data_IF_733432602031
#
_entry.id   IF_733432602031
#
_cell.length_a   1.000
_cell.length_b   1.000
_cell.length_c   1.000
_cell.angle_alpha   90.00
_cell.angle_beta   90.00
_cell.angle_gamma   90.00
#
_symmetry.space_group_name_H-M   'P 1'
#
loop_
_entity.id
_entity.type
_entity.pdbx_description
1 polymer ?
#
# COMPACT_ATOMS: atom_id res chain seq x y z
N UNK A 1 -51.39 46.63 -41.48
CA UNK A 1 -49.98 46.62 -41.89
C UNK A 1 -49.73 46.61 -43.01
N UNK A 2 -49.23 47.83 -43.68
CA UNK A 2 -48.82 47.27 -45.28
C UNK A 2 -47.33 46.22 -45.33
N UNK A 3 -47.47 45.52 -46.88
CA UNK A 3 -46.57 44.75 -46.81
C UNK A 3 -44.79 45.24 -47.14
N UNK A 4 -44.82 46.61 -47.19
CA UNK A 4 -43.77 47.52 -46.91
C UNK A 4 -43.06 47.54 -45.00
N UNK A 5 -43.97 47.74 -43.87
CA UNK A 5 -43.94 47.93 -42.63
C UNK A 5 -43.32 46.32 -42.11
N UNK A 6 -43.94 45.77 -43.42
CA UNK A 6 -43.92 43.74 -42.78
C UNK A 6 -42.32 43.65 -42.87
N UNK A 7 -41.63 43.73 -43.68
CA UNK A 7 -40.53 43.68 -44.36
C UNK A 7 -39.60 44.27 -43.30
N UNK A 8 -40.06 45.36 -43.06
CA UNK A 8 -38.86 46.50 -42.73
C UNK A 8 -39.40 46.10 -40.83
N UNK A 9 -40.02 45.23 -40.49
CA UNK A 9 -40.34 44.25 -38.98
C UNK A 9 -40.11 43.19 -39.10
N UNK A 10 -39.43 42.50 -39.83
CA UNK A 10 -39.35 41.19 -39.96
C UNK A 10 -38.48 40.46 -38.90
N UNK A 11 -37.27 41.52 -39.22
CA UNK A 11 -35.75 41.10 -38.20
C UNK A 11 -36.40 41.37 -36.66
N UNK A 12 -37.20 42.76 -36.34
CA UNK A 12 -37.07 42.64 -35.19
C UNK A 12 -38.65 41.26 -34.83
N UNK A 13 -39.42 40.75 -35.24
CA UNK A 13 -40.27 39.65 -34.76
C UNK A 13 -39.41 38.86 -34.80
N UNK A 14 -38.53 38.42 -35.87
CA UNK A 14 -37.36 37.10 -35.29
C UNK A 14 -36.40 37.16 -33.79
N UNK A 15 -36.47 38.23 -33.53
CA UNK A 15 -35.55 38.47 -32.21
C UNK A 15 -36.25 38.88 -31.57
N UNK A 16 -37.93 38.61 -31.38
CA UNK A 16 -38.54 38.88 -30.23
C UNK A 16 -38.72 40.55 -29.64
N UNK A 17 -37.97 41.38 -30.27
CA UNK A 17 -37.28 42.67 -30.45
C UNK A 17 -39.64 43.53 -29.94
N UNK A 18 -40.71 43.06 -30.88
CA UNK A 18 -41.51 43.23 -31.20
C UNK A 18 -42.41 43.46 -29.93
N UNK A 19 -42.94 44.41 -29.63
CA UNK A 19 -44.04 44.85 -28.64
C UNK A 19 -45.08 43.13 -29.05
N UNK A 20 -46.02 42.91 -27.96
CA UNK A 20 -47.06 41.80 -27.98
C UNK A 20 -48.31 42.36 -28.80
N UNK A 21 -48.44 43.85 -28.77
CA UNK A 21 -49.59 44.45 -29.51
C UNK A 21 -49.13 44.34 -30.99
N UNK A 22 -48.09 44.86 -31.57
CA UNK A 22 -47.21 44.67 -33.07
C UNK A 22 -47.30 43.19 -33.23
N UNK A 23 -46.55 42.51 -32.40
CA UNK A 23 -46.30 41.11 -32.72
C UNK A 23 -47.96 40.50 -33.14
N UNK A 24 -48.65 40.52 -32.61
CA UNK A 24 -50.15 40.39 -32.81
C UNK A 24 -51.04 40.88 -34.54
N UNK A 25 -50.28 42.12 -34.24
CA UNK A 25 -50.48 42.85 -35.73
C UNK A 25 -50.31 42.19 -37.08
N UNK A 26 -48.87 42.09 -36.71
CA UNK A 26 -47.64 41.30 -37.65
C UNK A 26 -48.35 39.65 -37.62
N UNK A 27 -48.27 39.13 -37.08
CA UNK A 27 -48.73 37.67 -37.16
C UNK A 27 -50.58 38.24 -38.09
N UNK A 28 -51.24 38.72 -37.35
CA UNK A 28 -52.50 38.73 -38.34
C UNK A 28 -52.20 39.05 -39.94
N UNK A 29 -51.01 39.82 -39.99
CA UNK A 29 -51.09 40.16 -41.58
C UNK A 29 -50.34 39.21 -42.21
N UNK A 30 -49.68 38.42 -41.40
CA UNK A 30 -48.81 37.00 -42.00
C UNK A 30 -49.71 35.84 -42.12
N UNK A 31 -50.82 36.02 -41.60
CA UNK A 31 -51.82 34.79 -41.81
C UNK A 31 -53.07 35.05 -43.02
N UNK A 32 -52.66 36.71 -43.22
CA UNK A 32 -54.00 36.98 -44.66
C UNK A 32 -53.43 37.51 -45.64
N UNK A 33 -51.82 37.88 -45.88
CA UNK A 33 -51.37 37.41 -46.97
C UNK A 33 -50.28 36.79 -47.18
N UNK A 34 -50.48 35.78 -48.17
CA UNK A 34 -49.72 34.98 -48.98
C UNK A 34 -48.75 35.28 -48.88
N UNK A 35 -48.17 36.45 -49.50
CA UNK A 35 -46.64 36.31 -50.20
C UNK A 35 -45.45 36.84 -48.90
N UNK A 36 -46.58 37.70 -47.44
CA UNK A 36 -45.89 37.91 -46.42
C UNK A 36 -45.03 36.28 -45.99
N UNK A 37 -46.38 35.78 -45.73
CA UNK A 37 -46.60 34.85 -45.47
C UNK A 37 -45.03 33.74 -46.06
N UNK A 38 -45.58 33.02 -47.10
CA UNK A 38 -44.17 32.93 -47.78
C UNK A 38 -42.76 33.48 -47.60
N UNK A 39 -42.55 34.72 -47.54
CA UNK A 39 -41.62 35.36 -46.82
C UNK A 39 -40.74 35.02 -45.63
N UNK A 40 -42.00 35.01 -44.88
CA UNK A 40 -41.52 34.51 -43.48
C UNK A 40 -41.45 33.25 -43.56
N UNK A 41 -41.92 32.04 -43.91
CA UNK A 41 -41.40 31.21 -43.87
C UNK A 41 -39.88 30.38 -44.49
N UNK A 42 -39.62 31.47 -45.86
CA UNK A 42 -38.61 31.36 -46.48
C UNK A 42 -37.36 31.78 -45.30
N UNK A 43 -37.19 33.06 -44.69
CA UNK A 43 -35.96 33.44 -43.82
C UNK A 43 -36.69 32.62 -42.57
N UNK A 44 -37.75 32.00 -41.97
CA UNK A 44 -37.30 31.19 -41.13
C UNK A 44 -36.89 29.94 -41.11
N UNK A 45 -37.33 29.14 -42.41
CA UNK A 45 -36.52 28.01 -42.98
C UNK A 45 -34.81 28.51 -43.09
N UNK A 46 -34.18 29.41 -43.68
CA UNK A 46 -32.65 29.69 -43.55
C UNK A 46 -32.65 29.69 -42.53
N UNK A 47 -33.24 30.98 -41.33
CA UNK A 47 -32.61 30.91 -40.01
C UNK A 47 -32.45 29.18 -39.58
N UNK A 48 -33.70 28.27 -39.71
CA UNK A 48 -33.09 26.90 -39.21
C UNK A 48 -31.86 26.42 -40.02
N UNK A 49 -31.69 26.35 -41.16
CA UNK A 49 -30.54 25.94 -41.90
C UNK A 49 -29.19 26.49 -41.32
N UNK A 50 -29.05 27.94 -41.06
CA UNK A 50 -28.04 28.65 -40.22
C UNK A 50 -27.54 28.14 -38.97
N UNK A 51 -29.22 27.77 -38.09
CA UNK A 51 -28.52 27.08 -37.20
C UNK A 51 -28.41 25.31 -37.12
N UNK A 52 -28.58 24.62 -38.06
CA UNK A 52 -28.25 23.58 -37.85
C UNK A 52 -26.62 23.06 -38.38
N UNK A 53 -26.11 24.48 -39.30
CA UNK A 53 -24.93 24.33 -39.04
C UNK A 53 -23.99 24.22 -38.02
N UNK A 54 -22.61 23.21 -37.54
CA UNK A 54 -21.82 22.86 -36.63
C UNK A 54 -21.98 24.42 -35.75
N UNK A 55 -21.73 24.20 -34.67
CA UNK A 55 -21.33 25.65 -34.09
C UNK A 55 -19.69 25.65 -33.76
N UNK A 56 -19.38 26.60 -34.25
CA UNK A 56 -17.61 26.63 -34.51
C UNK A 56 -17.50 25.92 -32.50
N UNK A 57 -16.65 25.33 -32.60
CA UNK A 57 -15.73 24.94 -31.47
C UNK A 57 -15.62 25.95 -30.10
N UNK A 58 -15.80 26.35 -29.20
CA UNK A 58 -15.86 27.07 -28.32
C UNK A 58 -14.38 27.31 -28.25
N UNK A 59 -13.43 28.83 -27.65
CA UNK A 59 -12.24 28.44 -27.27
C UNK A 59 -11.86 27.51 -26.07
N UNK A 60 -11.10 26.81 -25.69
CA UNK A 60 -10.43 26.61 -24.53
C UNK A 60 -10.47 27.36 -24.02
N UNK A 61 -11.38 27.45 -22.23
CA UNK A 61 -11.32 27.98 -21.16
C UNK A 61 -12.68 28.79 -21.58
N UNK A 62 -13.55 29.10 -22.27
CA UNK A 62 -14.66 30.05 -22.49
C UNK A 62 -15.83 29.28 -21.38
N UNK A 63 -15.97 28.29 -21.14
CA UNK A 63 -16.90 27.20 -20.54
C UNK A 63 -16.13 27.79 -18.87
N UNK A 64 -14.90 27.72 -18.44
CA UNK A 64 -14.46 28.08 -17.48
C UNK A 64 -14.50 29.59 -16.95
N UNK A 65 -14.91 30.54 -17.98
CA UNK A 65 -14.79 31.67 -17.75
C UNK A 65 -16.36 32.26 -17.31
N UNK A 66 -17.50 31.67 -18.44
CA UNK A 66 -18.58 31.56 -17.87
C UNK A 66 -18.95 31.10 -16.79
N UNK A 67 -18.57 29.99 -16.05
CA UNK A 67 -18.64 28.97 -15.03
C UNK A 67 -17.88 30.32 -13.80
N UNK A 68 -17.10 30.83 -13.95
CA UNK A 68 -16.26 32.01 -13.07
C UNK A 68 -17.44 33.07 -12.67
N UNK A 69 -17.86 33.21 -13.86
CA UNK A 69 -18.80 34.67 -13.50
C UNK A 69 -20.22 34.50 -13.27
N UNK A 70 -20.68 32.93 -13.05
CA UNK A 70 -22.38 32.03 -12.90
C UNK A 70 -22.06 31.71 -11.85
N UNK A 71 -21.14 31.23 -11.53
CA UNK A 71 -20.95 30.35 -10.15
C UNK A 71 -19.56 30.78 -9.56
N UNK A 72 -18.91 31.56 -9.15
CA UNK A 72 -17.90 32.22 -8.03
C UNK A 72 -17.73 30.78 -7.30
N UNK A 73 -18.96 31.02 -5.73
CA UNK A 73 -18.17 29.95 -5.07
C UNK A 73 -17.62 28.55 -5.73
N UNK A 74 -17.78 28.21 -6.85
CA UNK A 74 -16.70 27.20 -7.46
C UNK A 74 -15.54 27.41 -7.61
N UNK A 75 -15.34 28.88 -7.53
CA UNK A 75 -13.54 29.15 -7.91
C UNK A 75 -12.80 28.23 -6.92
N UNK A 76 -11.29 28.44 -6.98
CA UNK A 76 -10.24 27.73 -6.30
C UNK A 76 -9.58 29.09 -6.09
N UNK A 77 -8.25 29.15 -5.31
CA UNK A 77 -6.99 29.40 -5.24
C UNK A 77 -6.31 29.37 -5.57
N UNK A 78 -4.99 29.74 -5.84
CA UNK A 78 -3.79 28.82 -6.34
C UNK A 78 -3.12 27.97 -5.50
N UNK A 79 -3.35 28.47 -3.59
CA UNK A 79 -2.58 28.06 -2.57
C UNK A 79 -3.48 26.50 -2.50
N UNK A 80 -4.97 26.52 -2.82
CA UNK A 80 -5.96 25.34 -2.82
C UNK A 80 -5.59 24.33 -3.95
N UNK A 81 -5.22 25.09 -5.22
CA UNK A 81 -4.55 23.87 -6.37
C UNK A 81 -3.46 23.65 -6.07
N UNK A 82 -2.30 23.93 -5.35
CA UNK A 82 -0.81 23.45 -5.42
C UNK A 82 -0.79 22.58 -4.26
N UNK A 83 -2.27 22.46 -2.80
CA UNK A 83 -2.37 21.95 -2.16
C UNK A 83 -2.93 20.18 -2.84
N UNK A 84 -3.73 20.20 -3.95
CA UNK A 84 -4.60 19.06 -4.63
C UNK A 84 -3.12 18.29 -5.88
N UNK A 85 -2.70 19.33 -6.21
CA UNK A 85 -1.41 19.08 -7.09
C UNK A 85 -1.17 17.17 -7.26
N UNK A 86 -0.40 16.90 -5.99
CA UNK A 86 -0.31 15.47 -6.04
C UNK A 86 -1.44 14.68 -6.14
N UNK A 87 -2.33 14.75 -5.76
CA UNK A 87 -3.62 14.38 -5.72
C UNK A 87 -3.92 13.89 -7.19
N UNK A 88 -3.96 15.13 -7.96
CA UNK A 88 -3.93 15.56 -9.21
C UNK A 88 -3.20 14.44 -9.91
N UNK A 89 -2.15 14.86 -10.08
CA UNK A 89 -0.81 13.39 -10.56
C UNK A 89 -0.88 12.32 -10.35
N UNK A 90 -1.51 11.71 -9.15
CA UNK A 90 -1.22 10.68 -8.12
C UNK A 90 -2.95 9.63 -9.23
N UNK A 91 -3.76 10.59 -9.61
CA UNK A 91 -4.96 10.42 -10.01
C UNK A 91 -6.34 10.16 -9.02
N UNK A 92 -5.75 10.37 -7.83
CA UNK A 92 -6.80 10.23 -6.71
C UNK A 92 -7.83 11.43 -6.22
N UNK A 93 -7.36 12.48 -7.01
CA UNK A 93 -8.63 13.84 -7.03
C UNK A 93 -9.95 13.46 -7.38
N UNK A 94 -10.95 13.73 -6.15
CA UNK A 94 -12.38 13.49 -6.27
C UNK A 94 -12.91 14.14 -7.31
N UNK A 95 -14.09 13.72 -8.36
CA UNK A 95 -14.57 14.17 -9.55
C UNK A 95 -15.09 15.69 -8.94
N UNK A 96 -15.70 15.87 -8.13
CA UNK A 96 -16.35 17.20 -7.87
C UNK A 96 -14.87 18.67 -8.00
N UNK A 97 -13.57 17.88 -7.15
CA UNK A 97 -12.78 18.96 -7.06
C UNK A 97 -12.17 18.94 -8.51
N UNK A 98 -11.64 17.59 -9.41
CA UNK A 98 -11.63 17.57 -10.43
C UNK A 98 -11.76 18.50 -11.43
N UNK A 99 -12.79 19.22 -11.50
CA UNK A 99 -13.72 20.17 -12.72
C UNK A 99 -12.99 21.56 -12.15
N UNK A 100 -13.29 21.51 -10.59
CA UNK A 100 -12.60 22.88 -10.12
C UNK A 100 -11.57 22.92 -10.19
N UNK A 101 -10.34 22.15 -10.06
CA UNK A 101 -8.98 22.17 -10.34
C UNK A 101 -8.57 22.26 -11.99
N UNK A 102 -9.20 21.80 -12.86
CA UNK A 102 -8.86 21.72 -14.00
C UNK A 102 -8.99 23.42 -14.04
N UNK A 103 -10.22 24.02 -14.37
CA UNK A 103 -10.65 25.34 -14.32
C UNK A 103 -10.07 26.33 -14.00
N UNK A 104 -9.21 26.25 -12.73
CA UNK A 104 -8.20 26.99 -12.26
C UNK A 104 -6.94 27.20 -13.30
N UNK A 105 -6.41 25.99 -13.65
CA UNK A 105 -5.38 25.02 -14.42
C UNK A 105 -5.70 26.15 -16.10
N UNK A 106 -6.87 26.10 -16.31
CA UNK A 106 -7.14 26.44 -18.00
C UNK A 106 -7.55 28.33 -17.89
N UNK A 107 -7.27 28.83 -16.46
CA UNK A 107 -7.44 30.65 -16.38
C UNK A 107 -6.05 31.16 -15.70
N UNK A 108 -5.59 30.41 -14.91
CA UNK A 108 -4.48 30.80 -14.04
C UNK A 108 -3.49 30.29 -15.24
N UNK A 109 -2.53 31.82 -15.13
CA UNK A 109 -0.74 31.64 -16.09
C UNK A 109 -0.32 31.15 -15.25
N UNK A 110 -0.23 31.45 -13.77
CA UNK A 110 0.56 30.91 -13.31
C UNK A 110 0.84 29.46 -13.01
N UNK A 111 -0.78 29.18 -12.95
CA UNK A 111 -1.09 27.39 -12.37
C UNK A 111 -0.81 26.63 -13.89
N UNK A 112 -1.09 27.35 -14.72
CA UNK A 112 -1.57 26.23 -16.19
C UNK A 112 -0.14 25.44 -16.34
N UNK A 113 0.97 26.02 -16.24
CA UNK A 113 2.07 25.11 -16.75
C UNK A 113 2.62 24.31 -15.69
N UNK A 114 2.27 24.76 -14.29
CA UNK A 114 2.65 23.76 -13.15
C UNK A 114 2.73 22.06 -12.99
N UNK A 115 1.46 21.77 -13.31
CA UNK A 115 1.64 20.04 -13.59
C UNK A 115 2.50 19.45 -14.26
N UNK A 116 2.76 20.37 -15.56
CA UNK A 116 4.05 20.36 -16.69
C UNK A 116 4.87 20.34 -16.17
N UNK A 117 5.59 21.50 -15.17
CA UNK A 117 6.69 21.25 -14.58
C UNK A 117 7.33 20.08 -13.76
N UNK A 118 6.12 19.89 -12.40
CA UNK A 118 6.62 18.66 -11.72
C UNK A 118 6.67 17.56 -12.56
N UNK A 119 5.84 17.13 -13.63
CA UNK A 119 5.93 15.88 -14.47
C UNK A 119 7.74 15.25 -15.45
N UNK A 120 8.30 16.82 -15.55
CA UNK A 120 9.25 17.06 -16.02
C UNK A 120 9.97 16.67 -15.41
N UNK A 121 10.63 17.52 -13.93
CA UNK A 121 11.39 17.40 -13.01
C UNK A 121 11.34 15.91 -12.35
N UNK A 122 10.35 14.84 -11.99
CA UNK A 122 10.10 13.82 -11.67
C UNK A 122 10.90 13.22 -12.91
N UNK A 123 10.54 13.43 -14.06
CA UNK A 123 11.34 12.68 -15.62
C UNK A 123 12.83 12.58 -15.37
N UNK A 124 13.05 13.93 -14.80
CA UNK A 124 14.68 14.40 -15.04
C UNK A 124 15.01 13.93 -13.84
N UNK A 125 14.67 13.63 -12.54
CA UNK A 125 14.80 12.22 -11.38
C UNK A 125 15.16 11.31 -11.77
N UNK A 126 14.57 10.98 -12.30
CA UNK A 126 14.38 9.57 -12.97
C UNK A 126 15.36 8.66 -13.81
N UNK A 127 15.03 9.55 -14.55
CA UNK A 127 16.38 9.54 -15.38
C UNK A 127 18.20 9.32 -14.61
N UNK A 128 18.03 10.76 -13.89
CA UNK A 128 19.06 10.63 -13.09
C UNK A 128 19.36 9.22 -12.40
N UNK A 129 18.71 8.75 -11.90
CA UNK A 129 18.50 7.74 -11.15
C UNK A 129 18.36 6.96 -11.53
N UNK A 130 17.81 5.91 -12.74
CA UNK A 130 18.16 5.31 -13.74
C UNK A 130 19.44 5.07 -14.61
N UNK A 131 20.60 6.17 -14.87
CA UNK A 131 21.59 6.53 -14.67
C UNK A 131 22.31 5.75 -14.14
N UNK A 132 22.59 4.24 -13.90
CA UNK A 132 23.63 4.05 -12.63
C UNK A 132 25.07 4.44 -13.32
N UNK A 133 25.25 5.66 -12.44
CA UNK A 133 26.91 6.10 -12.36
C UNK A 133 27.51 5.70 -11.47
N UNK A 134 28.97 5.70 -12.41
CA UNK A 134 29.71 4.72 -11.35
C UNK A 134 30.14 5.55 -10.41
N UNK A 135 29.59 4.86 -9.43
CA UNK A 135 30.09 4.95 -7.82
C UNK A 135 31.22 5.36 -7.27
N UNK A 136 31.70 6.79 -7.17
CA UNK A 136 32.74 7.21 -6.71
C UNK A 136 34.14 6.08 -5.78
N UNK A 137 34.84 6.09 -6.47
CA UNK A 137 36.13 5.02 -5.76
C UNK A 137 36.09 5.74 -4.62
N UNK A 138 35.98 3.93 -3.63
CA UNK A 138 36.52 4.30 -1.77
C UNK A 138 34.80 4.61 -1.08
N UNK A 139 33.73 5.04 -2.00
CA UNK A 139 32.35 5.89 -0.88
C UNK A 139 32.03 4.36 -0.55
N UNK A 140 32.09 3.57 -0.89
CA UNK A 140 31.78 2.66 0.63
C UNK A 140 32.83 2.68 1.92
N UNK A 141 34.30 2.84 1.32
CA UNK A 141 35.20 2.55 2.28
C UNK A 141 34.69 3.72 3.33
N UNK A 142 34.10 5.18 2.89
CA UNK A 142 34.15 6.30 3.48
C UNK A 142 32.66 6.26 4.22
N UNK A 143 31.69 5.49 3.75
CA UNK A 143 30.50 5.46 4.19
C UNK A 143 30.61 4.55 5.73
N UNK A 144 31.37 3.11 5.43
CA UNK A 144 31.86 2.49 6.50
C UNK A 144 32.85 3.12 7.47
N UNK A 145 33.70 3.97 7.24
CA UNK A 145 34.31 4.92 7.66
C UNK A 145 33.50 5.70 8.96
N UNK A 146 32.64 6.44 8.56
CA UNK A 146 31.96 7.52 8.96
C UNK A 146 30.55 6.88 9.95
N UNK A 147 30.24 5.55 9.19
CA UNK A 147 29.14 4.80 9.90
C UNK A 147 29.36 3.85 11.23
N UNK A 148 30.89 3.52 11.07
CA UNK A 148 31.54 2.39 12.15
C UNK A 148 31.19 3.22 13.57
N UNK A 149 31.28 4.44 13.70
CA UNK A 149 31.19 5.01 14.84
C UNK A 149 32.67 5.48 15.49
N UNK A 150 33.55 4.91 14.83
CA UNK A 150 35.35 4.23 15.44
C UNK A 150 35.93 5.51 15.80
N UNK A 151 35.47 6.69 15.26
CA UNK A 151 36.52 8.12 14.84
C UNK A 151 35.71 8.98 16.17
N UNK A 152 34.66 9.07 16.68
CA UNK A 152 33.98 9.63 18.04
C UNK A 152 34.88 9.10 18.92
N UNK A 153 34.77 7.91 19.31
CA UNK A 153 35.64 6.92 20.46
C UNK A 153 36.99 7.30 20.66
N UNK A 154 37.56 7.68 19.79
CA UNK A 154 39.30 8.30 19.65
C UNK A 154 39.39 9.50 20.34
N UNK A 155 38.09 10.53 20.51
CA UNK A 155 37.79 11.73 21.40
C UNK A 155 37.49 11.73 22.85
N UNK A 156 36.76 10.63 23.16
CA UNK A 156 35.99 10.32 24.42
C UNK A 156 36.55 9.33 25.21
N UNK A 157 37.91 9.18 25.30
CA UNK A 157 38.40 8.58 26.11
C UNK A 157 37.72 7.60 27.45
N UNK A 158 36.71 7.32 27.26
CA UNK A 158 35.61 7.10 28.82
C UNK A 158 36.65 6.18 29.76
N UNK A 159 36.17 7.31 30.87
CA UNK A 159 37.56 6.66 32.36
C UNK A 159 37.16 5.46 32.39
N UNK A 160 38.05 4.33 32.53
CA UNK A 160 38.09 3.02 33.37
C UNK A 160 36.84 2.74 33.92
N UNK A 161 36.59 3.39 34.47
CA UNK A 161 35.24 3.17 35.37
C UNK A 161 34.01 2.96 34.65
N UNK A 162 33.62 3.48 33.24
CA UNK A 162 32.61 3.48 32.77
C UNK A 162 32.88 1.94 31.78
N UNK A 163 33.78 1.22 31.28
CA UNK A 163 34.20 0.15 30.60
C UNK A 163 33.90 -0.98 32.14
N UNK A 164 34.61 -0.97 33.24
CA UNK A 164 34.02 -1.97 34.20
C UNK A 164 32.81 -2.11 34.44
N UNK A 165 31.82 -0.52 34.31
CA UNK A 165 30.52 -0.73 34.66
C UNK A 165 29.55 -1.48 33.37
N UNK A 166 29.99 -1.10 32.19
CA UNK A 166 29.38 -2.10 31.31
C UNK A 166 29.62 -3.49 30.83
N UNK A 167 30.93 -4.09 31.39
CA UNK A 167 31.32 -5.01 31.83
C UNK A 167 30.43 -5.76 33.18
N UNK A 168 30.18 -5.20 33.95
CA UNK A 168 29.58 -5.61 35.19
C UNK A 168 27.68 -5.91 34.80
N UNK A 169 27.50 -4.53 33.70
CA UNK A 169 25.75 -4.31 33.15
C UNK A 169 25.26 -5.52 32.39
N UNK A 170 26.49 -6.13 31.58
CA UNK A 170 26.70 -7.05 30.73
C UNK A 170 26.50 -8.76 31.41
N UNK A 171 26.99 -8.76 32.19
CA UNK A 171 27.08 -10.04 33.06
C UNK A 171 25.65 -10.15 33.91
N UNK A 172 25.29 -8.58 33.88
CA UNK A 172 23.87 -8.71 34.95
C UNK A 172 22.37 -9.24 33.84
N UNK A 173 22.60 -8.38 33.12
CA UNK A 173 21.46 -8.43 31.93
C UNK A 173 21.23 -9.69 31.36
N UNK A 174 22.59 -10.36 31.54
CA UNK A 174 22.24 -12.08 31.36
C UNK A 174 21.21 -12.94 32.48
N UNK A 175 21.24 -12.13 34.18
CA UNK A 175 20.55 -12.51 35.12
C UNK A 175 18.69 -11.97 34.80
N UNK A 176 18.56 -10.97 34.28
CA UNK A 176 17.42 -10.13 34.34
C UNK A 176 16.58 -10.36 33.04
N UNK A 177 17.08 -11.82 32.22
CA UNK A 177 15.55 -11.92 31.09
C UNK A 177 14.74 -12.78 31.70
N UNK A 178 13.48 -12.40 31.37
CA UNK A 178 12.45 -13.37 32.31
C UNK A 178 12.53 -14.63 32.13
N UNK A 179 13.03 -15.04 30.96
CA UNK A 179 12.92 -16.47 30.56
C UNK A 179 13.95 -17.52 31.65
N UNK A 180 15.15 -16.95 31.82
CA UNK A 180 16.11 -17.37 32.83
C UNK A 180 16.08 -17.56 34.07
N UNK A 181 15.09 -16.50 34.68
CA UNK A 181 14.43 -16.27 36.37
C UNK A 181 14.06 -17.81 36.45
N UNK A 182 13.17 -18.25 35.98
CA UNK A 182 12.58 -19.42 36.44
C UNK A 182 13.78 -20.69 36.50
N UNK A 183 14.25 -20.90 35.72
CA UNK A 183 15.42 -21.64 35.71
C UNK A 183 16.32 -21.81 37.00
N UNK A 184 16.65 -20.43 36.90
CA UNK A 184 17.58 -19.98 38.11
C UNK A 184 17.05 -19.88 39.71
N UNK A 185 15.96 -19.70 39.67
CA UNK A 185 15.20 -19.91 40.79
C UNK A 185 14.77 -21.47 40.99
N UNK A 186 14.35 -22.40 40.12
CA UNK A 186 14.10 -23.52 40.36
C UNK A 186 15.94 -24.07 41.25
N UNK A 187 16.58 -24.08 40.00
CA UNK A 187 18.14 -24.40 40.61
C UNK A 187 18.28 -23.83 41.86
N UNK A 188 18.20 -22.66 42.26
CA UNK A 188 18.20 -21.90 43.85
C UNK A 188 17.69 -22.83 45.27
N UNK A 189 16.23 -23.14 44.36
CA UNK A 189 15.55 -24.04 45.01
C UNK A 189 15.89 -25.28 45.46
N UNK A 190 16.53 -25.79 44.29
CA UNK A 190 17.13 -27.26 44.39
C UNK A 190 18.50 -27.67 45.01
N UNK A 191 18.67 -26.62 45.05
CA UNK A 191 20.22 -26.52 45.39
C UNK A 191 19.87 -26.16 47.22
N UNK A 192 18.88 -25.44 47.51
CA UNK A 192 18.53 -24.50 49.00
C UNK A 192 18.02 -26.20 49.45
N UNK A 193 17.21 -26.71 49.30
CA UNK A 193 16.85 -27.99 49.14
C UNK A 193 17.53 -28.83 49.43
N UNK A 194 18.68 -29.35 48.28
CA UNK A 194 19.56 -30.31 48.36
C UNK A 194 20.33 -30.34 49.47
N UNK A 195 20.83 -28.97 50.47
CA UNK A 195 21.97 -28.37 51.59
C UNK A 195 20.69 -28.13 52.51
N UNK A 196 19.89 -28.74 52.54
CA UNK A 196 18.74 -28.65 53.83
C UNK A 196 18.37 -30.18 54.03
N UNK A 197 18.07 -31.16 53.03
CA UNK A 197 17.15 -32.23 53.00
C UNK A 197 18.77 -33.70 53.07
N UNK A 198 19.86 -32.80 52.62
CA UNK A 198 20.47 -34.11 52.24
C UNK A 198 21.91 -33.95 52.59
N UNK A 199 22.12 -32.62 53.31
CA UNK A 199 23.98 -32.57 54.45
C UNK A 199 23.22 -32.14 55.93
N UNK A 200 23.77 -33.42 56.27
CA UNK A 200 23.52 -33.37 57.57
C UNK A 200 24.09 -31.70 58.88
N UNK A 201 25.12 -31.18 58.15
CA UNK A 201 25.75 -30.08 58.55
C UNK A 201 25.89 -28.87 57.91
N UNK A 202 24.94 -29.29 56.94
CA UNK A 202 24.37 -27.71 55.87
C UNK A 202 25.40 -27.19 54.79
N UNK A 203 26.14 -27.99 54.75
CA UNK A 203 27.84 -27.40 54.11
C UNK A 203 27.75 -28.26 52.47
N UNK A 204 28.01 -27.38 51.38
CA UNK A 204 28.53 -27.56 50.38
C UNK A 204 29.48 -28.77 50.08
N UNK A 205 30.57 -29.27 51.09
CA UNK A 205 31.36 -30.25 51.25
C UNK A 205 30.40 -31.18 51.58
N UNK A 206 29.27 -31.34 52.30
CA UNK A 206 28.65 -32.59 53.04
C UNK A 206 27.51 -33.00 51.98
N UNK A 207 26.85 -32.12 50.83
CA UNK A 207 26.20 -32.51 49.81
C UNK A 207 27.45 -33.69 48.95
N UNK A 208 28.17 -33.18 48.55
CA UNK A 208 29.29 -33.99 47.50
C UNK A 208 29.55 -35.48 48.41
N UNK A 209 30.25 -35.40 49.72
CA UNK A 209 30.48 -36.66 50.28
C UNK A 209 28.90 -37.73 49.71
N UNK A 210 27.94 -37.02 50.33
CA UNK A 210 26.20 -37.99 50.33
C UNK A 210 26.19 -37.97 48.71
N UNK A 211 26.56 -37.68 47.72
CA UNK A 211 26.65 -37.52 46.44
C UNK A 211 27.51 -38.81 46.10
N UNK A 212 28.45 -38.79 46.57
CA UNK A 212 29.37 -40.32 46.39
C UNK A 212 28.90 -41.01 46.62
N UNK A 213 28.53 -41.18 48.72
CA UNK A 213 28.02 -42.26 48.65
C UNK A 213 26.77 -43.02 48.08
N UNK A 214 25.57 -42.04 47.86
CA UNK A 214 24.54 -42.60 46.96
C UNK A 214 25.36 -43.29 45.13
N UNK A 215 26.08 -42.35 45.12
CA UNK A 215 26.57 -42.98 43.59
C UNK A 215 27.30 -44.61 44.13
N UNK A 216 28.18 -44.60 45.09
CA UNK A 216 28.89 -46.14 46.03
C UNK A 216 27.22 -47.14 45.78
N UNK A 217 26.61 -46.97 46.01
CA UNK A 217 25.32 -47.39 46.65
C UNK A 217 24.17 -47.98 44.88
N UNK A 218 24.90 -47.50 43.81
CA UNK A 218 24.05 -47.42 42.63
C UNK A 218 24.88 -48.52 42.20
N UNK A 219 26.32 -48.31 42.27
CA UNK A 219 27.34 -48.97 41.24
C UNK A 219 27.50 -50.43 42.03
N UNK A 220 27.39 -50.50 43.12
CA UNK A 220 27.47 -51.95 43.92
C UNK A 220 26.54 -52.42 43.61
N UNK A 221 25.01 -51.84 43.91
CA UNK A 221 23.76 -52.65 43.48
C UNK A 221 23.70 -53.00 42.02
N UNK A 222 24.44 -52.19 40.99
CA UNK A 222 24.43 -52.61 39.52
C UNK A 222 25.51 -53.18 39.52
N UNK A 223 26.11 -53.98 39.99
CA UNK A 223 27.97 -54.92 40.15
C UNK A 223 27.10 -56.01 40.45
N UNK A 224 25.71 -56.26 41.45
CA UNK A 224 25.67 -57.41 41.89
C UNK A 224 24.58 -57.97 40.86
N UNK A 225 23.55 -57.04 40.24
CA UNK A 225 22.93 -57.23 39.20
C UNK A 225 23.21 -58.21 38.03
N UNK A 226 24.80 -57.29 37.77
CA UNK A 226 24.93 -57.92 36.56
C UNK A 226 26.11 -59.17 36.73
N UNK A 227 26.28 -59.14 37.63
CA UNK A 227 27.04 -60.79 38.25
C UNK A 227 25.39 -62.44 37.80
N UNK A 228 24.40 -61.81 38.18
CA UNK A 228 23.05 -62.45 38.39
C UNK A 228 22.99 -62.87 37.18
N UNK A 229 22.87 -61.53 35.95
CA UNK A 229 22.66 -61.81 34.49
C UNK A 229 23.65 -62.87 33.55
N UNK A 230 24.56 -62.68 34.31
CA UNK A 230 25.60 -63.09 33.36
C UNK A 230 25.58 -65.32 33.82
N UNK A 231 24.66 -65.02 35.18
CA UNK A 231 24.51 -66.88 35.34
C UNK A 231 23.16 -67.03 34.48
N UNK A 232 22.61 -66.01 34.29
CA UNK A 232 21.13 -66.88 33.72
C UNK A 232 21.55 -66.82 32.11
N UNK A 233 22.70 -65.88 31.72
CA UNK A 233 22.85 -66.13 30.15
C UNK A 233 23.62 -66.96 29.73
N UNK A 234 24.22 -67.75 30.91
CA UNK A 234 25.52 -68.87 30.63
C UNK A 234 24.66 -70.52 30.30
N UNK A 235 23.81 -70.71 30.89
CA UNK A 235 23.04 -72.08 30.64
C UNK A 235 21.77 -72.13 28.93
N UNK A 236 21.66 -71.11 28.60
CA UNK A 236 20.88 -70.81 27.32
C UNK A 236 21.44 -70.97 25.94
N UNK A 237 22.45 -71.37 25.92
CA UNK A 237 23.26 -71.87 24.35
C UNK A 237 23.61 -73.31 24.49
N UNK A 238 22.70 -73.68 23.92
CA UNK A 238 23.12 -75.09 23.37
C UNK A 238 21.71 -75.67 22.58
N UNK A 239 21.64 -75.50 21.46
CA UNK A 239 21.43 -75.85 19.67
C UNK A 239 20.15 -76.24 19.77
N UNK A 240 19.57 -77.00 18.29
CA UNK A 240 19.90 -76.41 17.26
C UNK A 240 18.42 -75.71 16.80
N UNK A 241 18.15 -75.21 15.38
CA UNK A 241 17.76 -74.94 14.21
C UNK A 241 16.50 -75.72 13.33
N UNK A 242 15.49 -75.31 12.56
CA UNK A 242 15.10 -75.27 11.01
C UNK A 242 14.21 -74.82 10.83
N UNK A 243 14.32 -74.19 9.82
CA UNK A 243 13.16 -74.30 8.32
C UNK A 243 11.66 -73.42 8.68
N UNK A 244 11.34 -72.39 7.56
CA UNK A 244 11.62 -72.31 6.26
C UNK A 244 10.45 -71.12 5.90
N UNK A 245 10.44 -71.08 4.55
CA UNK A 245 9.48 -70.36 3.71
C UNK A 245 8.26 -69.72 3.84
N UNK A 246 8.07 -68.60 3.04
CA UNK A 246 8.29 -67.85 1.98
C UNK A 246 6.76 -67.18 1.61
N UNK A 247 7.03 -65.44 1.39
CA UNK A 247 7.27 -65.73 -0.32
C UNK A 247 6.44 -64.38 -0.85
N UNK A 248 6.19 -63.62 -2.12
CA UNK A 248 5.77 -63.16 -2.61
C UNK A 248 4.90 -61.88 -1.97
N UNK A 249 5.23 -60.83 -3.74
CA UNK A 249 4.28 -59.05 -3.80
C UNK A 249 3.81 -59.34 -4.60
N UNK A 250 3.02 -58.30 -5.41
CA UNK A 250 2.60 -56.79 -5.36
C UNK A 250 1.52 -56.26 -5.77
N UNK A 251 0.86 -55.07 -5.91
CA UNK A 251 0.07 -54.45 -6.44
C UNK A 251 -1.29 -53.61 -5.63
N UNK A 252 -1.52 -52.58 -5.77
CA UNK A 252 -2.10 -51.97 -6.78
C UNK A 252 -2.39 -50.19 -6.14
N UNK A 253 -2.71 -49.28 -7.31
CA UNK A 253 -2.65 -47.72 -6.79
C UNK A 253 -4.48 -47.87 -7.50
N UNK A 254 -5.28 -46.58 -7.52
CA UNK A 254 -5.53 -45.87 -8.19
C UNK A 254 -5.88 -44.08 -8.10
N UNK A 255 -5.45 -42.98 -8.59
CA UNK A 255 -6.82 -41.99 -9.10
C UNK A 255 -7.36 -41.00 -8.30
N UNK A 256 -7.64 -39.55 -8.15
CA UNK A 256 -7.46 -38.90 -9.14
C UNK A 256 -8.15 -37.41 -8.52
N UNK A 257 -7.72 -36.03 -10.01
CA UNK A 257 -9.10 -35.22 -9.68
C UNK A 257 -8.13 -33.80 -9.67
N UNK A 258 -8.21 -33.25 -10.48
CA UNK A 258 -8.33 -31.75 -10.92
C UNK A 258 -9.79 -31.68 -12.14
N UNK A 259 -10.66 -30.66 -12.17
CA UNK A 259 -9.94 -29.13 -12.57
C UNK A 259 -10.62 -27.65 -12.15
N UNK A 260 -9.76 -26.21 -12.90
CA UNK A 260 -10.79 -25.76 -13.38
C UNK A 260 -11.45 -24.70 -12.22
N UNK A 261 -11.98 -23.30 -11.84
CA UNK A 261 -11.37 -22.23 -13.52
C UNK A 261 -12.32 -21.30 -13.39
N UNK A 262 -12.44 -20.19 -13.00
CA UNK A 262 -13.23 -18.70 -12.93
C UNK A 262 -12.78 -17.98 -13.31
N UNK A 263 -12.96 -17.57 -14.55
CA UNK A 263 -12.71 -16.24 -15.19
C UNK A 263 -13.33 -15.07 -14.90
N UNK A 264 -12.64 -13.48 -15.33
CA UNK A 264 -13.11 -12.68 -14.81
C UNK A 264 -14.30 -12.21 -16.11
N UNK A 265 -14.91 -11.68 -15.16
CA UNK A 265 -16.20 -10.31 -15.81
C UNK A 265 -16.25 -8.81 -15.95
N UNK A 266 -15.76 -8.69 -16.83
CA UNK A 266 -15.91 -7.22 -17.35
C UNK A 266 -17.64 -6.79 -17.97
N UNK A 267 -18.02 -5.61 -17.61
CA UNK A 267 -19.79 -5.56 -17.76
C UNK A 267 -19.65 -5.04 -19.54
N UNK A 268 -20.80 -5.69 -20.33
CA UNK A 268 -21.25 -4.78 -21.38
C UNK A 268 -22.01 -3.29 -21.21
N UNK A 269 -21.46 -2.77 -21.85
CA UNK A 269 -21.74 -1.48 -22.45
C UNK A 269 -22.86 -1.61 -23.75
N UNK A 270 -24.40 -1.34 -23.50
CA UNK A 270 -25.42 -1.31 -24.76
C UNK A 270 -26.40 -0.96 -24.92
N UNK A 271 -26.42 0.46 -24.61
CA UNK A 271 -27.50 1.34 -26.00
C UNK A 271 -29.09 0.53 -26.24
N UNK A 272 -30.04 1.26 -25.58
CA UNK A 272 -30.88 1.62 -26.56
C UNK A 272 -31.86 2.45 -25.95
N UNK A 273 -33.02 3.28 -26.97
CA UNK A 273 -33.92 4.22 -26.93
C UNK A 273 -34.18 5.22 -25.42
#
# INVERSE_FOLDING_TARGET
MLCTEFEDRLTDYLDGALEGNEQRVFSEHALRCPVCHDLLNEVKNTVVECRADVPPQPSPGLEARILLKTAPETSMTCEEFEQYLTDYLDGFLPATLYHRWERHAALCGGCSDLPGHVVRSIGACYSYISEERPLPAGLHERILHETLGTTEAELVRAPFGARVAEWMRGWLDVLVTPQLATVATMLLLAVFVGTTTVSDDGTILGMYRAGLRVAERTYSYGANQAGELKRATTGLVSAPTSQGTGGSNPQQSPSGGSPSGSQQQQPAEQKNR
#
